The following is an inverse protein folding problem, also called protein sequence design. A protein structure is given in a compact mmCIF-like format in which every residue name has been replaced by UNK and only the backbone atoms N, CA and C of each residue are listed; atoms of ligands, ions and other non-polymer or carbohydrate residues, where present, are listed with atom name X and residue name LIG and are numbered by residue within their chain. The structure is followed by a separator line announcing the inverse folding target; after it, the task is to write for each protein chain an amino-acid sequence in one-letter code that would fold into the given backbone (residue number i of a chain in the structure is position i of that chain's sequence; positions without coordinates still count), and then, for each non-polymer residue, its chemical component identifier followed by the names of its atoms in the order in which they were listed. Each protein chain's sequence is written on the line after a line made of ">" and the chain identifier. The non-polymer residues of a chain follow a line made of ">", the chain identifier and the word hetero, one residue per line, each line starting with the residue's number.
data_IF_269389786662
#
_entry.id   IF_269389786662
#
_cell.length_a   1.000
_cell.length_b   1.000
_cell.length_c   1.000
_cell.angle_alpha   90.00
_cell.angle_beta   90.00
_cell.angle_gamma   90.00
#
_symmetry.space_group_name_H-M   'P 1'
#
loop_
_entity.id
_entity.type
_entity.pdbx_description
1 polymer ?
#
# COMPACT_ATOMS: atom_id res chain seq x y z
N UNK A 1 -66.11 3.98 34.94
CA UNK A 1 -65.49 5.04 33.89
C UNK A 1 -64.17 4.46 34.07
N UNK A 2 -63.44 4.79 35.16
CA UNK A 2 -61.97 4.87 35.64
C UNK A 2 -61.51 3.77 35.35
N UNK A 3 -61.93 2.06 34.72
CA UNK A 3 -61.02 1.46 34.38
C UNK A 3 -60.79 1.56 32.94
N UNK A 4 -61.39 2.05 31.96
CA UNK A 4 -61.60 2.28 30.64
C UNK A 4 -60.77 3.34 30.40
N UNK A 5 -60.47 4.63 31.47
CA UNK A 5 -59.11 5.49 31.31
C UNK A 5 -57.73 4.69 31.02
N UNK A 6 -57.48 4.18 32.09
CA UNK A 6 -56.42 3.20 32.58
C UNK A 6 -56.03 2.30 31.42
N UNK A 7 -57.06 1.69 30.69
CA UNK A 7 -56.47 0.87 29.44
C UNK A 7 -56.25 1.76 28.13
N UNK A 8 -56.45 2.67 28.34
CA UNK A 8 -56.37 4.06 27.30
C UNK A 8 -54.87 4.44 27.53
N UNK A 9 -54.39 4.48 28.32
CA UNK A 9 -52.87 4.97 29.04
C UNK A 9 -51.83 4.40 28.42
N UNK A 10 -52.10 2.92 28.78
CA UNK A 10 -51.22 1.75 28.70
C UNK A 10 -51.19 1.52 26.99
N UNK A 11 -52.46 1.27 26.53
CA UNK A 11 -52.29 1.30 25.03
C UNK A 11 -51.60 2.45 24.23
N UNK A 12 -51.78 3.57 24.83
CA UNK A 12 -51.21 4.78 24.35
C UNK A 12 -49.79 5.07 24.37
N UNK A 13 -49.40 4.17 25.55
CA UNK A 13 -47.69 4.25 26.13
C UNK A 13 -47.02 3.40 25.57
N UNK A 14 -47.62 1.63 25.53
CA UNK A 14 -47.04 1.26 24.08
C UNK A 14 -47.23 1.30 22.59
N UNK A 15 -47.98 2.05 22.25
CA UNK A 15 -47.84 2.42 20.92
C UNK A 15 -47.00 3.51 20.66
N UNK A 16 -46.40 4.77 21.87
CA UNK A 16 -45.57 5.39 22.17
C UNK A 16 -44.00 4.83 21.98
N UNK A 17 -43.74 3.82 22.33
CA UNK A 17 -42.88 2.62 23.09
C UNK A 17 -42.32 1.64 21.09
N UNK A 18 -43.31 1.71 20.61
CA UNK A 18 -43.30 1.32 19.04
C UNK A 18 -42.81 2.01 18.14
N UNK A 19 -42.61 3.05 18.10
CA UNK A 19 -42.93 4.02 17.28
C UNK A 19 -41.23 4.82 17.32
N UNK A 20 -40.45 4.45 18.33
CA UNK A 20 -39.18 5.15 18.41
C UNK A 20 -38.28 4.31 17.66
N UNK A 21 -38.46 4.45 16.01
CA UNK A 21 -37.64 3.80 15.37
C UNK A 21 -36.01 3.36 15.64
N UNK A 22 -36.02 2.00 15.11
CA UNK A 22 -35.22 1.25 15.39
C UNK A 22 -33.92 2.00 15.34
N UNK A 23 -33.24 2.03 15.97
CA UNK A 23 -31.87 2.82 16.02
C UNK A 23 -30.94 1.51 15.29
N UNK A 24 -30.74 1.50 14.93
CA UNK A 24 -29.61 0.33 13.93
C UNK A 24 -28.55 0.33 15.11
N UNK A 25 -29.01 -0.41 15.84
CA UNK A 25 -27.15 -1.02 16.51
C UNK A 25 -26.37 -1.52 15.74
N UNK A 26 -25.43 -0.68 14.97
CA UNK A 26 -24.31 -1.33 13.87
C UNK A 26 -23.77 -2.25 14.97
N UNK A 27 -23.96 -3.34 14.83
CA UNK A 27 -22.89 -4.48 15.32
C UNK A 27 -21.79 -4.27 14.45
N UNK A 28 -20.58 -4.20 15.14
CA UNK A 28 -19.63 -3.73 14.53
C UNK A 28 -18.87 -4.83 13.68
N UNK A 29 -19.93 -5.77 12.98
CA UNK A 29 -19.36 -7.16 11.97
C UNK A 29 -18.35 -8.11 12.94
N UNK A 30 -18.68 -7.95 14.10
CA UNK A 30 -17.66 -8.95 15.19
C UNK A 30 -18.19 -8.66 16.58
N UNK A 31 -17.19 -9.88 17.30
CA UNK A 31 -17.42 -9.55 18.73
C UNK A 31 -17.16 -8.56 19.10
N UNK A 32 -16.18 -8.06 18.61
CA UNK A 32 -15.79 -6.42 18.70
C UNK A 32 -16.39 -5.40 18.89
N UNK A 33 -16.09 -4.91 20.52
CA UNK A 33 -16.84 -3.81 20.93
C UNK A 33 -18.79 -3.49 20.65
N UNK A 34 -19.12 -2.63 21.38
CA UNK A 34 -20.46 -2.82 21.67
C UNK A 34 -20.89 -3.63 22.90
N UNK A 35 -20.00 -4.22 24.19
CA UNK A 35 -20.18 -4.52 24.91
C UNK A 35 -20.95 -4.26 26.43
N UNK A 36 -22.47 -4.31 26.71
CA UNK A 36 -23.21 -4.02 27.98
C UNK A 36 -22.80 -5.09 29.01
N UNK A 37 -23.46 -4.41 30.05
CA UNK A 37 -23.37 -5.74 31.02
C UNK A 37 -23.89 -6.68 31.07
N UNK A 38 -24.67 -6.80 30.21
CA UNK A 38 -25.29 -8.46 29.95
C UNK A 38 -25.28 -8.83 28.94
N UNK A 39 -24.17 -8.66 28.32
CA UNK A 39 -23.87 -9.31 26.52
C UNK A 39 -23.01 -10.81 26.62
N UNK A 40 -23.82 -11.72 25.88
CA UNK A 40 -22.77 -13.07 26.26
C UNK A 40 -21.76 -13.32 25.44
N UNK A 41 -21.42 -12.13 24.37
CA UNK A 41 -20.04 -12.04 24.13
C UNK A 41 -19.88 -11.93 24.66
N UNK A 42 -19.01 -11.40 25.90
CA UNK A 42 -17.94 -11.60 26.67
C UNK A 42 -17.64 -12.73 27.03
N UNK A 43 -18.69 -13.71 27.07
CA UNK A 43 -18.20 -15.43 27.03
C UNK A 43 -17.82 -15.88 25.90
N UNK A 44 -17.64 -14.89 24.88
CA UNK A 44 -16.67 -15.32 23.37
C UNK A 44 -14.82 -15.81 24.48
N UNK A 45 -14.69 -14.73 25.17
CA UNK A 45 -13.15 -14.40 25.30
C UNK A 45 -12.98 -14.84 26.68
N UNK A 46 -14.03 -14.61 27.52
CA UNK A 46 -13.35 -14.88 28.70
C UNK A 46 -14.34 -15.62 30.03
N UNK A 47 -14.02 -16.20 30.94
CA UNK A 47 -14.42 -17.31 31.44
C UNK A 47 -14.62 -17.05 33.04
N UNK A 48 -15.15 -16.36 33.90
CA UNK A 48 -15.21 -15.73 35.19
C UNK A 48 -14.26 -17.29 35.84
N UNK A 49 -14.73 -18.34 36.07
CA UNK A 49 -14.54 -19.78 37.08
C UNK A 49 -13.07 -20.54 36.46
N UNK A 50 -13.49 -20.35 34.77
CA UNK A 50 -12.82 -21.91 34.24
C UNK A 50 -12.07 -21.56 33.44
N UNK A 51 -11.40 -19.82 33.47
CA UNK A 51 -10.38 -19.77 32.26
C UNK A 51 -9.10 -20.04 32.36
N UNK A 52 -8.13 -20.64 31.29
CA UNK A 52 -7.37 -21.30 30.61
C UNK A 52 -6.09 -19.88 31.41
N UNK A 53 -6.15 -19.20 31.17
CA UNK A 53 -5.62 -17.75 30.93
C UNK A 53 -5.41 -16.71 31.91
N UNK A 54 -4.37 -15.91 31.72
CA UNK A 54 -4.44 -14.69 32.44
C UNK A 54 -5.72 -13.67 32.16
N UNK A 55 -5.97 -12.86 32.95
CA UNK A 55 -7.41 -11.85 32.48
C UNK A 55 -8.72 -12.34 32.37
N UNK A 56 -8.49 -13.70 32.96
CA UNK A 56 -10.29 -14.74 32.78
C UNK A 56 -10.08 -14.94 31.36
N UNK A 57 -9.06 -15.15 30.19
CA UNK A 57 -9.38 -15.03 29.03
C UNK A 57 -9.57 -17.26 28.62
N UNK A 58 -10.00 -17.40 27.83
CA UNK A 58 -10.26 -18.65 27.70
C UNK A 58 -9.22 -19.61 27.15
N UNK A 59 -8.53 -18.93 26.28
CA UNK A 59 -6.71 -19.24 25.61
C UNK A 59 -6.13 -18.13 25.23
N UNK A 60 -4.63 -18.37 25.35
CA UNK A 60 -3.99 -17.29 25.59
C UNK A 60 -3.77 -16.45 24.18
N UNK A 61 -3.67 -15.21 24.42
CA UNK A 61 -3.08 -14.57 23.00
C UNK A 61 -1.81 -14.86 22.67
N UNK A 62 -1.56 -15.01 21.05
CA UNK A 62 -2.33 -14.57 19.89
C UNK A 62 -3.81 -15.33 19.52
N UNK A 63 -3.67 -17.30 20.55
CA UNK A 63 -4.37 -18.35 19.92
C UNK A 63 -5.87 -18.21 20.04
N UNK A 64 -6.63 -17.25 21.27
CA UNK A 64 -7.94 -16.75 21.28
C UNK A 64 -7.99 -16.21 20.08
N UNK A 65 -7.51 -15.24 19.00
CA UNK A 65 -7.98 -14.32 18.24
C UNK A 65 -7.56 -14.99 16.64
N UNK A 66 -7.01 -16.13 16.82
CA UNK A 66 -6.82 -16.61 15.44
C UNK A 66 -8.28 -17.75 15.60
N UNK A 67 -9.20 -18.51 16.69
CA UNK A 67 -9.67 -19.25 16.83
C UNK A 67 -11.34 -18.16 15.37
N UNK A 68 -11.20 -17.14 15.55
CA UNK A 68 -11.71 -16.14 14.51
C UNK A 68 -11.27 -16.20 12.98
N UNK A 69 -9.79 -15.73 13.37
CA UNK A 69 -8.77 -14.91 12.10
C UNK A 69 -8.08 -15.81 11.91
N UNK A 70 -7.97 -16.79 11.95
CA UNK A 70 -6.63 -18.29 11.75
C UNK A 70 -7.49 -18.63 10.49
N UNK A 71 -6.28 -19.72 9.58
CA UNK A 71 -6.88 -20.36 8.69
C UNK A 71 -7.87 -21.56 9.00
N UNK A 72 -8.02 -22.09 10.00
CA UNK A 72 -9.68 -23.11 9.71
C UNK A 72 -10.45 -22.25 10.81
N UNK A 73 -10.24 -20.72 11.04
CA UNK A 73 -11.00 -20.30 11.31
C UNK A 73 -12.59 -20.33 10.54
N UNK A 74 -13.71 -20.19 11.53
CA UNK A 74 -14.83 -19.12 10.52
C UNK A 74 -15.71 -18.27 11.02
N UNK A 75 -14.73 -17.56 12.02
CA UNK A 75 -15.57 -16.74 12.94
C UNK A 75 -14.88 -15.17 12.08
N UNK A 76 -14.55 -14.89 10.97
CA UNK A 76 -14.31 -13.52 10.44
C UNK A 76 -13.91 -13.62 8.91
N UNK A 77 -13.72 -13.11 8.17
CA UNK A 77 -13.75 -12.74 7.04
C UNK A 77 -12.31 -12.69 6.65
N UNK A 78 -11.81 -11.63 7.62
CA UNK A 78 -10.24 -12.01 7.07
C UNK A 78 -9.18 -13.09 8.00
N UNK A 79 -8.94 -13.80 7.43
CA UNK A 79 -7.73 -14.50 7.70
C UNK A 79 -6.70 -13.85 7.62
N UNK A 80 -5.84 -13.44 9.10
CA UNK A 80 -4.78 -12.78 9.42
C UNK A 80 -3.62 -13.31 9.58
N UNK A 81 -4.16 -15.38 9.85
CA UNK A 81 -2.57 -16.32 9.44
C UNK A 81 -2.00 -16.69 8.41
N UNK A 82 -3.07 -16.09 7.33
CA UNK A 82 -2.45 -16.76 5.48
C UNK A 82 -2.92 -15.39 4.76
N UNK A 83 -3.16 -14.33 5.13
CA UNK A 83 -3.10 -12.88 4.64
C UNK A 83 -4.09 -12.72 3.26
N UNK A 84 -5.24 -13.56 4.11
CA UNK A 84 -6.23 -13.76 2.49
C UNK A 84 -7.44 -13.26 3.29
N UNK A 85 -8.63 -12.29 2.42
CA UNK A 85 -9.74 -12.18 2.90
C UNK A 85 -10.52 -13.38 2.30
N UNK A 86 -11.84 -14.17 2.94
CA UNK A 86 -12.25 -15.20 2.23
C UNK A 86 -14.01 -14.98 2.65
N UNK A 87 -14.37 -13.99 2.51
CA UNK A 87 -15.76 -13.51 2.34
C UNK A 87 -16.87 -14.75 3.09
N UNK A 88 -16.26 -14.76 4.30
CA UNK A 88 -17.56 -16.13 5.23
C UNK A 88 -18.52 -15.04 5.58
N UNK A 89 -18.73 -13.55 5.34
CA UNK A 89 -20.37 -13.46 5.97
C UNK A 89 -21.32 -12.56 4.38
N UNK A 90 -21.38 -12.89 3.43
CA UNK A 90 -21.53 -12.21 2.18
C UNK A 90 -22.81 -11.44 2.44
N UNK A 91 -23.46 -11.63 3.54
CA UNK A 91 -25.22 -11.23 3.40
C UNK A 91 -25.29 -10.20 4.80
N UNK A 92 -24.27 -10.07 5.28
CA UNK A 92 -24.27 -8.85 6.45
C UNK A 92 -23.50 -7.71 5.95
N UNK A 93 -22.49 -7.81 5.55
CA UNK A 93 -21.88 -6.64 4.66
C UNK A 93 -22.13 -5.85 3.66
N UNK A 94 -22.44 -4.46 4.40
CA UNK A 94 -22.85 -3.67 3.67
C UNK A 94 -22.37 -2.23 3.79
N UNK A 95 -21.37 -1.42 3.06
CA UNK A 95 -21.11 -2.12 1.73
C UNK A 95 -19.70 -3.54 1.82
N UNK A 96 -19.70 -3.95 0.95
CA UNK A 96 -18.69 -5.67 0.96
C UNK A 96 -17.27 -4.72 2.02
N UNK A 97 -17.20 -5.26 2.50
CA UNK A 97 -15.80 -4.76 3.15
C UNK A 97 -14.49 -5.56 2.61
N UNK A 98 -14.02 -6.47 1.57
CA UNK A 98 -13.48 -6.93 1.22
C UNK A 98 -13.27 -7.51 -0.67
N UNK A 99 -12.41 -8.02 -0.91
CA UNK A 99 -12.91 -8.96 -2.38
C UNK A 99 -12.00 -10.66 -1.65
N UNK A 100 -12.65 -11.47 -1.94
CA UNK A 100 -12.88 -12.74 -1.73
C UNK A 100 -11.62 -13.47 -2.75
N UNK A 101 -10.76 -14.07 -1.56
CA UNK A 101 -9.38 -14.55 -2.39
C UNK A 101 -8.16 -13.04 -2.58
N UNK A 102 -8.37 -12.34 -2.08
CA UNK A 102 -7.61 -11.05 -2.32
C UNK A 102 -7.02 -10.88 -0.85
N UNK A 103 -5.66 -10.67 -1.38
CA UNK A 103 -4.67 -10.55 0.32
C UNK A 103 -5.14 -9.23 0.81
N UNK A 104 -4.59 -9.43 2.43
CA UNK A 104 -5.36 -8.54 3.20
C UNK A 104 -4.33 -7.07 3.32
N UNK A 105 -4.59 -5.84 3.58
CA UNK A 105 -3.68 -4.64 3.95
C UNK A 105 -3.05 -4.63 5.56
N UNK A 106 -3.45 -5.39 6.09
CA UNK A 106 -2.83 -6.03 7.75
C UNK A 106 -3.40 -7.56 7.85
N UNK A 107 -1.86 -8.48 7.68
CA UNK A 107 -2.28 -9.50 7.80
C UNK A 107 -1.03 -10.44 7.94
N UNK A 108 -0.99 -11.69 7.17
CA UNK A 108 -0.05 -12.38 7.06
C UNK A 108 1.29 -12.95 8.00
N UNK A 109 1.09 -13.40 9.35
CA UNK A 109 1.66 -13.65 10.05
C UNK A 109 2.30 -15.20 9.99
N UNK A 110 1.85 -16.20 9.05
CA UNK A 110 1.78 -17.37 8.72
C UNK A 110 2.59 -17.26 7.01
N UNK A 111 1.67 -17.25 6.69
CA UNK A 111 1.87 -17.22 5.16
C UNK A 111 0.80 -15.61 4.67
N UNK A 112 2.00 -14.95 3.59
CA UNK A 112 1.06 -13.82 2.46
C UNK A 112 1.06 -13.77 1.36
N UNK A 113 -0.42 -13.49 0.90
CA UNK A 113 -0.95 -13.52 -0.52
C UNK A 113 -0.31 -12.41 -1.30
N UNK A 114 0.73 -12.18 -1.58
CA UNK A 114 1.45 -10.80 -2.24
C UNK A 114 2.07 -11.14 -3.56
N UNK A 115 1.91 -9.98 -4.50
CA UNK A 115 3.21 -10.28 -5.95
C UNK A 115 3.69 -9.10 -5.79
N UNK A 116 5.16 -10.02 -4.78
CA UNK A 116 6.69 -9.18 -4.57
C UNK A 116 7.12 -9.49 -5.60
N UNK A 117 7.59 -9.80 -6.36
CA UNK A 117 8.45 -9.95 -7.81
C UNK A 117 7.99 -9.28 -8.91
N UNK A 118 5.91 -8.76 -8.69
CA UNK A 118 6.09 -8.17 -9.61
C UNK A 118 5.70 -8.59 -11.36
N UNK A 119 5.56 -9.64 -10.90
CA UNK A 119 5.11 -10.70 -12.48
C UNK A 119 3.77 -10.88 -12.42
N UNK A 120 3.12 -10.16 -12.17
CA UNK A 120 1.33 -10.17 -12.08
C UNK A 120 0.86 -11.09 -11.68
N UNK A 121 1.09 -12.25 -10.57
CA UNK A 121 0.58 -13.55 -10.45
C UNK A 121 1.38 -13.76 -8.79
N UNK A 122 0.07 -13.17 -8.37
CA UNK A 122 0.17 -13.21 -6.34
C UNK A 122 0.68 -14.74 -6.22
N UNK A 123 1.16 -15.07 -4.84
CA UNK A 123 1.70 -16.52 -4.48
C UNK A 123 1.79 -16.07 -3.28
N UNK A 124 0.67 -17.43 -2.59
CA UNK A 124 0.69 -17.82 -1.02
C UNK A 124 2.28 -18.19 -0.54
N UNK A 125 2.75 -17.29 0.25
CA UNK A 125 4.08 -17.62 0.57
C UNK A 125 4.18 -17.68 2.33
N UNK A 126 4.96 -18.61 2.23
CA UNK A 126 5.68 -18.31 4.03
C UNK A 126 6.06 -17.14 4.28
N UNK A 127 5.72 -16.32 5.44
CA UNK A 127 6.38 -15.12 6.21
C UNK A 127 7.92 -15.30 6.22
N UNK A 128 8.75 -13.82 5.80
CA UNK A 128 9.92 -14.08 5.41
C UNK A 128 10.14 -12.85 6.49
N UNK A 129 9.48 -11.97 7.07
CA UNK A 129 9.63 -10.99 7.82
C UNK A 129 8.16 -10.36 8.38
N UNK A 130 8.40 -10.26 9.66
CA UNK A 130 6.94 -9.65 10.25
C UNK A 130 7.07 -9.42 11.83
N UNK A 131 5.95 -8.47 12.64
CA UNK A 131 5.95 -8.57 13.68
C UNK A 131 5.76 -9.72 14.43
N UNK A 132 6.33 -10.27 15.33
CA UNK A 132 5.96 -11.08 16.11
C UNK A 132 5.57 -10.69 17.35
N UNK A 133 4.27 -11.50 17.22
CA UNK A 133 2.81 -11.00 18.27
C UNK A 133 2.68 -12.81 18.91
N UNK A 134 3.64 -13.50 19.06
CA UNK A 134 3.55 -14.72 19.75
C UNK A 134 3.87 -14.96 21.62
N UNK A 135 3.69 -13.01 21.84
CA UNK A 135 4.49 -12.85 23.48
C UNK A 135 6.00 -13.28 23.88
N UNK A 136 6.50 -13.68 22.47
CA UNK A 136 8.21 -13.08 22.38
C UNK A 136 8.78 -12.00 22.65
N UNK A 137 9.39 -11.92 23.63
CA UNK A 137 10.06 -10.18 23.13
C UNK A 137 11.51 -10.43 22.05
N UNK A 138 11.30 -9.19 21.44
CA UNK A 138 12.20 -9.00 20.00
C UNK A 138 12.75 -7.21 20.41
N UNK A 139 13.54 -6.87 19.60
CA UNK A 139 14.06 -5.76 19.67
C UNK A 139 12.91 -5.30 19.04
N UNK A 140 12.31 -4.15 19.19
CA UNK A 140 11.88 -2.73 18.69
C UNK A 140 12.55 -2.20 18.22
N UNK A 141 13.04 -1.95 16.78
CA UNK A 141 14.22 -1.26 16.14
C UNK A 141 14.11 0.35 16.14
N UNK A 142 14.50 1.14 16.49
CA UNK A 142 14.65 2.27 16.69
C UNK A 142 13.69 2.96 17.89
N UNK A 143 13.42 2.26 18.87
CA UNK A 143 12.68 2.79 19.87
C UNK A 143 13.65 3.20 20.60
N UNK A 144 13.34 3.92 21.34
CA UNK A 144 13.74 5.21 22.20
C UNK A 144 14.66 6.81 22.30
N UNK A 145 15.89 7.06 23.14
CA UNK A 145 16.21 8.25 22.72
C UNK A 145 17.31 7.83 21.72
N UNK A 146 17.71 8.84 21.03
CA UNK A 146 19.57 9.17 20.11
C UNK A 146 20.19 8.47 20.89
N UNK A 147 20.67 7.52 20.28
CA UNK A 147 22.13 7.25 20.92
C UNK A 147 21.69 5.61 22.11
N UNK A 148 20.27 5.28 22.31
CA UNK A 148 20.07 4.61 23.15
C UNK A 148 20.40 3.20 22.54
N UNK A 149 21.25 2.34 21.70
CA UNK A 149 21.27 1.50 21.27
C UNK A 149 20.68 0.99 20.45
N UNK A 150 20.22 -0.11 19.62
CA UNK A 150 18.99 -0.50 18.19
C UNK A 150 17.63 -0.30 18.98
N UNK A 151 17.27 -0.63 19.99
CA UNK A 151 15.72 -0.50 20.75
C UNK A 151 15.96 -1.47 21.67
N UNK A 152 14.51 -0.97 22.21
CA UNK A 152 14.24 -1.87 23.41
C UNK A 152 13.16 -3.18 23.21
N UNK A 153 13.86 -4.13 24.09
CA UNK A 153 12.96 -5.20 23.91
C UNK A 153 11.80 -5.98 24.09
N UNK A 154 10.68 -5.55 23.22
CA UNK A 154 9.09 -5.61 23.57
C UNK A 154 8.57 -7.26 23.39
N UNK A 155 8.13 -7.43 24.37
CA UNK A 155 6.90 -8.64 23.32
C UNK A 155 5.62 -8.12 23.21
N UNK A 156 5.58 -8.56 21.78
CA UNK A 156 4.46 -7.93 21.54
C UNK A 156 3.45 -9.21 21.45
N UNK A 157 1.89 -8.95 21.52
CA UNK A 157 0.47 -9.79 20.87
C UNK A 157 -0.34 -8.68 19.91
N UNK A 158 -1.04 -9.62 19.93
CA UNK A 158 -2.18 -9.13 18.92
C UNK A 158 -2.83 -7.51 20.15
N UNK A 159 -2.95 -7.73 21.29
CA UNK A 159 -3.87 -6.49 22.04
C UNK A 159 -2.79 -5.24 22.48
N UNK A 160 -1.38 -5.73 21.89
CA UNK A 160 -0.86 -4.58 22.23
C UNK A 160 -0.83 -3.68 21.47
N UNK A 161 -1.31 -3.82 20.23
CA UNK A 161 -1.57 -2.61 19.03
C UNK A 161 -3.40 -2.46 18.98
N UNK A 162 -3.89 -4.05 19.42
CA UNK A 162 -5.30 -3.52 18.93
C UNK A 162 -6.43 -3.69 20.10
N UNK A 163 -6.85 -3.08 20.78
CA UNK A 163 -8.01 -3.10 21.72
C UNK A 163 -9.24 -3.75 21.36
N UNK A 164 -9.02 -5.41 22.00
CA UNK A 164 -11.05 -5.85 21.20
C UNK A 164 -11.85 -5.76 22.41
N UNK A 165 -12.01 -4.67 22.90
CA UNK A 165 -13.00 -3.63 23.40
C UNK A 165 -13.20 -3.17 22.55
N UNK A 166 -12.96 -2.84 21.86
CA UNK A 166 -13.26 -1.46 20.54
C UNK A 166 -12.32 -0.07 21.03
N UNK A 167 -12.14 0.56 20.51
CA UNK A 167 -11.14 1.57 20.32
C UNK A 167 -11.64 3.11 19.84
N UNK A 168 -12.69 2.94 18.14
CA UNK A 168 -13.59 3.64 17.50
C UNK A 168 -12.24 3.89 17.07
N UNK A 169 -11.09 3.00 16.46
CA UNK A 169 -9.98 4.12 15.64
C UNK A 169 -9.45 2.96 14.63
N UNK A 170 -9.11 2.81 13.54
CA UNK A 170 -8.98 2.12 12.61
C UNK A 170 -8.64 0.78 12.91
N UNK A 171 -8.97 -0.21 12.63
CA UNK A 171 -9.07 -1.79 12.58
C UNK A 171 -8.76 -1.63 13.98
N UNK A 172 -10.00 -0.82 15.27
CA UNK A 172 -9.41 -1.01 16.56
C UNK A 172 -8.02 -1.01 17.15
N UNK A 173 -7.04 0.09 16.59
CA UNK A 173 -5.75 0.45 16.94
C UNK A 173 -6.23 0.78 18.54
N UNK A 174 -5.34 0.43 19.80
CA UNK A 174 -5.23 1.36 21.08
C UNK A 174 -4.35 2.80 20.69
N UNK A 175 -5.17 4.10 20.43
CA UNK A 175 -4.38 5.04 20.64
C UNK A 175 -2.79 5.22 21.26
N UNK A 176 -2.42 4.56 22.46
CA UNK A 176 -1.22 3.94 23.03
C UNK A 176 -0.68 2.81 22.69
N UNK A 177 -0.47 2.21 22.35
CA UNK A 177 -0.40 0.97 21.79
C UNK A 177 0.60 0.29 23.33
N UNK A 178 0.75 -0.39 23.88
CA UNK A 178 1.02 -1.31 25.31
C UNK A 178 2.54 -1.56 24.87
N UNK A 179 2.91 -0.64 26.06
CA UNK A 179 4.67 -0.76 25.89
C UNK A 179 5.72 -0.19 24.82
N UNK A 180 4.58 0.68 24.51
CA UNK A 180 5.03 1.48 23.61
C UNK A 180 5.96 2.86 24.07
N UNK A 181 6.11 2.96 25.41
CA UNK A 181 6.34 4.07 26.20
C UNK A 181 5.65 5.59 26.03
N UNK A 182 5.31 5.65 25.07
CA UNK A 182 4.31 6.87 24.45
C UNK A 182 3.64 7.32 25.73
N UNK A 183 3.75 8.86 25.47
CA UNK A 183 2.89 9.91 26.74
C UNK A 183 1.54 10.05 26.30
N UNK A 184 1.31 10.22 25.05
CA UNK A 184 0.41 10.86 24.31
C UNK A 184 -0.60 9.89 23.49
N UNK A 185 -1.30 10.08 23.02
CA UNK A 185 -2.28 9.65 22.28
C UNK A 185 -2.27 9.70 20.85
N UNK A 186 -1.80 8.89 19.93
CA UNK A 186 -2.02 8.86 18.60
C UNK A 186 -3.65 8.14 18.00
N UNK A 187 -4.57 8.44 17.90
CA UNK A 187 -5.74 7.97 17.23
C UNK A 187 -5.51 8.13 15.71
N UNK A 188 -5.63 6.92 14.90
CA UNK A 188 -5.46 6.76 13.42
C UNK A 188 -7.10 6.46 13.17
N UNK A 189 -7.70 7.53 12.26
CA UNK A 189 -9.37 7.47 11.80
C UNK A 189 -9.80 6.54 11.36
N UNK A 190 -11.13 5.81 12.37
CA UNK A 190 -11.48 4.71 11.68
C UNK A 190 -11.80 4.80 9.89
N UNK A 191 -12.44 3.99 9.42
CA UNK A 191 -12.53 3.94 8.13
C UNK A 191 -14.67 4.30 7.69
N UNK A 192 -15.16 4.79 6.99
CA UNK A 192 -16.59 5.37 6.82
C UNK A 192 -17.13 3.56 6.62
N UNK A 193 -16.25 3.05 5.31
CA UNK A 193 -16.59 1.86 4.27
C UNK A 193 -15.03 1.70 4.70
N UNK A 194 -15.25 0.30 5.30
CA UNK A 194 -13.91 -0.43 5.53
C UNK A 194 -13.89 -1.31 4.46
N UNK A 195 -12.58 -1.56 4.42
CA UNK A 195 -11.41 -2.48 2.68
C UNK A 195 -10.66 -2.85 3.57
N UNK A 196 -10.68 -3.99 3.77
CA UNK A 196 -9.81 -5.12 4.36
C UNK A 196 -9.03 -5.66 3.44
N UNK A 197 -8.95 -5.36 2.16
CA UNK A 197 -8.23 -6.22 1.05
C UNK A 197 -6.96 -5.28 0.72
N UNK A 198 -6.23 -5.38 -0.38
CA UNK A 198 -5.19 -4.69 -1.35
C UNK A 198 -6.25 -4.22 -2.34
N UNK A 199 -6.01 -3.16 -2.78
CA UNK A 199 -6.97 -2.51 -4.16
C UNK A 199 -6.81 -3.14 -5.55
N UNK A 200 -5.61 -3.52 -5.47
CA UNK A 200 -4.73 -4.30 -6.93
C UNK A 200 -5.37 -5.34 -7.13
N UNK A 201 -5.82 -5.99 -8.07
CA UNK A 201 -6.14 -7.31 -8.41
C UNK A 201 -4.95 -8.72 -8.32
N UNK A 202 -3.88 -8.25 -8.96
CA UNK A 202 -2.98 -8.85 -8.80
C UNK A 202 -2.35 -8.98 -7.24
N UNK A 203 -2.46 -8.34 -6.31
CA UNK A 203 -2.33 -8.60 -5.04
C UNK A 203 -0.71 -7.42 -5.19
N UNK A 204 -0.25 -7.04 -5.60
CA UNK A 204 0.64 -5.89 -5.59
C UNK A 204 0.43 -4.74 -4.64
N UNK A 205 0.96 -4.92 -3.45
CA UNK A 205 0.96 -3.91 -2.56
C UNK A 205 1.82 -2.81 -2.68
N UNK A 206 2.53 -2.84 -3.73
CA UNK A 206 2.93 -1.32 -4.39
C UNK A 206 1.79 -0.30 -4.99
N UNK A 207 1.65 0.80 -4.18
CA UNK A 207 1.16 2.06 -4.44
C UNK A 207 -0.77 1.72 -3.88
N UNK A 208 -0.62 1.08 -2.91
CA UNK A 208 -1.54 0.63 -1.71
C UNK A 208 -2.07 2.05 -1.00
N UNK A 209 -3.36 2.31 -1.50
CA UNK A 209 -3.63 3.61 -0.81
C UNK A 209 -4.31 3.26 1.12
N UNK A 210 -3.75 4.08 1.63
CA UNK A 210 -4.24 3.72 2.66
C UNK A 210 -4.60 5.43 3.18
N UNK A 211 -5.41 6.39 1.96
CA UNK A 211 -5.99 7.54 2.30
C UNK A 211 -5.60 8.20 3.42
N UNK A 212 -6.63 8.79 3.77
CA UNK A 212 -6.09 9.29 5.28
C UNK A 212 -5.84 8.76 6.25
N UNK A 213 -5.88 7.61 6.51
CA UNK A 213 -4.85 7.04 7.15
C UNK A 213 -3.61 6.92 7.09
N UNK A 214 -3.00 6.98 6.01
CA UNK A 214 -1.60 6.73 5.86
C UNK A 214 -0.27 7.72 6.94
N UNK A 215 -0.91 8.93 6.65
CA UNK A 215 -0.22 10.01 7.72
C UNK A 215 -0.31 9.60 9.19
N UNK A 216 -1.42 9.12 9.95
CA UNK A 216 -1.78 9.12 11.01
C UNK A 216 -1.54 7.41 11.60
N UNK A 217 -0.92 6.39 10.70
CA UNK A 217 -0.69 5.45 11.03
C UNK A 217 1.36 5.71 10.87
N UNK A 218 1.54 6.70 10.31
CA UNK A 218 3.19 6.99 9.99
C UNK A 218 3.23 7.42 11.67
N UNK A 219 2.55 8.66 12.41
CA UNK A 219 2.48 9.10 13.20
C UNK A 219 2.18 7.91 14.38
N UNK A 220 1.26 6.81 14.48
CA UNK A 220 0.99 5.74 15.23
C UNK A 220 2.56 4.74 15.72
N UNK A 221 2.98 4.39 13.99
CA UNK A 221 4.15 3.86 14.44
C UNK A 221 4.93 3.91 15.07
N UNK A 222 5.75 5.05 15.04
CA UNK A 222 6.29 6.20 15.29
C UNK A 222 6.58 6.15 17.27
N UNK A 223 5.21 5.75 17.32
CA UNK A 223 5.32 5.59 19.07
C UNK A 223 6.26 4.67 19.15
N UNK A 224 6.06 3.64 18.75
CA UNK A 224 7.43 2.53 19.07
C UNK A 224 8.56 2.79 18.06
N UNK A 225 8.57 3.18 17.25
CA UNK A 225 9.97 3.19 16.38
C UNK A 225 10.36 4.85 16.43
N UNK A 226 10.10 5.65 17.29
CA UNK A 226 10.65 6.52 17.39
C UNK A 226 11.71 7.78 16.92
N UNK A 227 12.49 6.73 16.49
CA UNK A 227 13.74 7.36 15.98
C UNK A 227 13.96 7.17 14.48
N UNK A 228 13.00 6.67 14.02
CA UNK A 228 12.59 6.71 12.17
C UNK A 228 11.67 7.53 11.70
N UNK A 229 11.10 8.70 12.56
CA UNK A 229 10.57 9.47 12.31
C UNK A 229 11.52 10.80 12.19
N UNK A 230 11.19 11.29 10.52
CA UNK A 230 12.49 11.70 10.02
C UNK A 230 11.77 13.09 8.70
N UNK A 231 12.40 14.46 9.30
CA UNK A 231 11.80 15.16 8.52
C UNK A 231 12.87 15.54 7.12
N UNK A 232 12.57 16.93 6.18
CA UNK A 232 12.99 17.33 5.04
C UNK A 232 14.78 17.05 5.49
N UNK A 233 15.40 16.74 4.73
CA UNK A 233 16.78 16.35 4.57
C UNK A 233 17.43 15.44 5.66
N UNK A 234 16.54 14.70 5.72
CA UNK A 234 17.20 13.16 6.78
C UNK A 234 18.53 12.44 6.22
N UNK A 235 18.13 12.20 4.69
CA UNK A 235 18.57 11.50 3.96
C UNK A 235 20.30 11.54 4.35
N UNK A 236 20.44 12.85 4.65
CA UNK A 236 22.24 13.33 3.90
C UNK A 236 22.38 14.76 5.52
N UNK A 237 21.50 14.73 6.59
CA UNK A 237 21.59 15.52 7.30
C UNK A 237 22.12 13.87 8.94
N UNK A 238 22.92 14.27 9.39
CA UNK A 238 23.44 13.37 10.82
C UNK A 238 22.69 13.97 11.71
N UNK A 239 21.92 12.64 12.10
CA UNK A 239 20.92 13.11 13.74
C UNK A 239 21.75 12.67 14.66
N UNK A 240 23.14 12.31 14.66
CA UNK A 240 23.55 11.98 16.08
C UNK A 240 23.02 10.76 16.39
N UNK A 241 22.60 9.92 16.02
CA UNK A 241 22.12 8.03 16.43
C UNK A 241 23.38 7.77 15.30
N UNK A 242 23.98 7.09 16.07
CA UNK A 242 25.16 6.09 15.85
C UNK A 242 24.41 4.61 14.98
N UNK A 243 23.07 4.36 15.04
CA UNK A 243 22.67 3.02 14.14
C UNK A 243 22.00 3.57 12.84
N UNK A 244 20.79 4.96 13.37
CA UNK A 244 20.13 5.16 12.61
C UNK A 244 20.20 7.21 12.29
N UNK A 245 21.45 6.69 11.66
CA UNK A 245 22.27 8.15 11.70
C UNK A 245 21.67 8.90 10.39
N UNK A 246 21.27 8.64 9.34
CA UNK A 246 20.65 9.07 7.97
C UNK A 246 19.36 7.87 7.89
N UNK A 247 18.24 8.91 7.42
CA UNK A 247 16.91 8.44 7.50
C UNK A 247 16.35 8.85 5.97
N UNK A 248 15.07 8.01 5.73
CA UNK A 248 14.20 8.76 4.34
C UNK A 248 13.60 9.72 5.28
N UNK A 249 12.72 10.56 4.57
CA UNK A 249 11.60 11.62 4.97
C UNK A 249 10.22 11.19 5.14
N UNK A 250 10.12 10.31 6.55
CA UNK A 250 8.85 9.96 6.91
C UNK A 250 7.82 10.64 6.78
N UNK A 251 8.06 11.87 7.06
CA UNK A 251 7.05 12.98 7.38
C UNK A 251 6.45 13.40 5.51
N UNK A 252 7.29 13.19 4.81
CA UNK A 252 6.41 13.72 3.46
C UNK A 252 6.24 12.10 2.54
N UNK A 253 6.62 11.04 3.11
CA UNK A 253 6.75 9.26 2.34
C UNK A 253 6.39 8.54 3.53
N UNK A 254 5.38 8.29 3.88
CA UNK A 254 5.17 7.43 4.78
C UNK A 254 5.09 6.18 4.61
N UNK A 255 5.26 5.70 5.94
CA UNK A 255 6.20 4.67 6.02
C UNK A 255 5.12 3.23 5.73
N UNK A 256 3.94 3.22 5.85
CA UNK A 256 2.95 2.62 4.97
C UNK A 256 3.15 2.66 2.81
N UNK A 257 4.10 3.48 2.57
CA UNK A 257 4.57 3.49 1.26
C UNK A 257 5.42 2.06 1.10
N UNK A 258 6.17 2.03 1.99
CA UNK A 258 7.41 0.94 2.04
C UNK A 258 7.16 -0.70 2.14
N UNK A 259 6.52 0.09 3.31
CA UNK A 259 6.07 -1.30 4.48
C UNK A 259 4.79 -1.95 4.76
N UNK A 260 4.51 -3.17 4.64
CA UNK A 260 2.96 -3.89 4.97
C UNK A 260 3.25 -3.44 6.60
N UNK A 261 2.09 -3.79 6.82
CA UNK A 261 1.60 -3.49 8.47
C UNK A 261 2.50 -4.38 9.41
N UNK A 262 1.81 -6.11 8.63
CA UNK A 262 2.07 -7.07 10.14
C UNK A 262 2.86 -8.27 9.24
N UNK A 263 3.03 -8.62 8.33
CA UNK A 263 4.34 -9.37 7.41
C UNK A 263 3.95 -10.10 6.33
N UNK A 264 5.14 -9.88 5.48
CA UNK A 264 5.14 -10.10 4.00
C UNK A 264 5.95 -11.44 4.12
N UNK A 265 5.91 -11.38 2.84
CA UNK A 265 6.84 -12.88 1.84
C UNK A 265 7.29 -12.19 1.10
N UNK A 266 7.95 -11.03 0.96
CA UNK A 266 9.06 -10.48 -0.01
C UNK A 266 10.55 -11.41 0.19
N UNK A 267 11.10 -11.79 -0.18
CA UNK A 267 12.35 -12.22 -0.04
C UNK A 267 13.45 -11.34 -0.28
N UNK A 268 14.84 -11.81 0.38
CA UNK A 268 16.00 -11.11 0.01
C UNK A 268 16.90 -12.34 -0.48
N UNK A 269 17.59 -11.97 -1.64
CA UNK A 269 18.43 -12.76 -2.70
C UNK A 269 19.83 -12.06 -3.20
N UNK A 270 20.76 -12.63 -3.36
CA UNK A 270 22.16 -12.03 -3.65
C UNK A 270 22.74 -11.49 -2.63
N UNK A 271 22.74 -10.13 -3.16
CA UNK A 271 23.79 -9.52 -2.26
C UNK A 271 22.92 -8.31 -1.13
N UNK A 272 21.65 -8.26 -1.50
CA UNK A 272 20.95 -8.00 -0.75
C UNK A 272 20.31 -8.77 0.42
N UNK A 273 20.64 -10.40 0.35
CA UNK A 273 20.75 -11.24 1.67
C UNK A 273 21.73 -10.93 2.88
N UNK A 274 22.69 -10.65 2.33
CA UNK A 274 24.27 -9.96 2.78
C UNK A 274 24.34 -9.13 3.67
N UNK A 275 23.13 -8.38 4.14
CA UNK A 275 23.17 -7.22 4.37
C UNK A 275 23.08 -7.26 6.23
N UNK A 276 24.18 -6.90 7.02
CA UNK A 276 24.25 -6.70 8.47
C UNK A 276 22.76 -6.00 9.22
N UNK A 277 22.80 -6.28 10.15
CA UNK A 277 21.82 -5.79 10.97
C UNK A 277 22.17 -5.09 11.50
N UNK A 278 20.89 -3.26 11.85
CA UNK A 278 21.76 -2.35 12.17
C UNK A 278 23.08 -2.09 13.46
N UNK A 279 22.89 -2.88 14.48
CA UNK A 279 23.42 -3.54 15.53
C UNK A 279 24.77 -3.71 14.89
N UNK A 280 24.85 -4.37 13.77
CA UNK A 280 26.16 -4.97 12.94
C UNK A 280 26.67 -6.70 12.63
N UNK A 281 25.07 -7.33 13.79
CA UNK A 281 25.02 -8.48 13.95
C UNK A 281 25.03 -9.28 12.10
N UNK A 282 25.88 -10.38 12.16
CA UNK A 282 25.42 -10.81 10.67
C UNK A 282 24.69 -12.00 10.53
N UNK A 283 23.41 -11.81 11.46
CA UNK A 283 22.98 -13.62 11.89
C UNK A 283 21.68 -13.18 10.63
N UNK A 284 21.33 -14.23 9.41
CA UNK A 284 19.79 -13.89 9.38
C UNK A 284 18.85 -14.74 9.76
N UNK A 285 18.73 -14.69 11.45
CA UNK A 285 17.81 -14.75 11.82
C UNK A 285 16.18 -14.78 11.66
N UNK A 286 15.75 -15.02 10.16
CA UNK A 286 14.50 -15.35 10.04
C UNK A 286 13.70 -13.81 10.15
N UNK A 287 12.13 -13.83 10.53
CA UNK A 287 11.23 -12.96 10.65
C UNK A 287 11.73 -11.70 11.53
N UNK A 288 12.19 -11.82 12.36
CA UNK A 288 12.86 -10.97 13.63
C UNK A 288 13.39 -9.73 13.14
N UNK A 289 13.82 -9.18 11.90
CA UNK A 289 14.07 -8.01 11.45
C UNK A 289 12.67 -7.18 11.15
N UNK A 290 12.04 -7.94 11.35
CA UNK A 290 10.44 -6.59 11.16
C UNK A 290 10.60 -5.60 10.07
N UNK A 291 11.60 -5.94 8.67
CA UNK A 291 11.94 -5.16 7.79
C UNK A 291 10.79 -4.99 7.26
N UNK A 292 9.88 -5.94 6.66
CA UNK A 292 8.34 -5.50 5.91
C UNK A 292 7.89 -5.53 4.86
N UNK A 293 8.62 -5.63 3.87
CA UNK A 293 9.27 -4.73 3.00
C UNK A 293 8.27 -5.50 1.95
N UNK A 294 7.52 -4.80 0.96
CA UNK A 294 6.37 -4.92 -0.24
C UNK A 294 6.77 -5.84 -1.21
N UNK A 295 7.87 -5.66 -1.54
CA UNK A 295 8.99 -6.40 -2.71
C UNK A 295 9.96 -7.43 -2.32
N UNK A 296 10.42 -8.37 -2.69
CA UNK A 296 11.51 -8.68 -2.68
C UNK A 296 12.58 -8.02 -3.34
N UNK A 297 13.62 -8.43 -2.71
CA UNK A 297 14.95 -7.41 -2.84
C UNK A 297 14.78 -6.15 -2.69
N UNK A 298 15.23 -5.57 -3.03
CA UNK A 298 15.86 -3.75 -3.07
C UNK A 298 14.64 -3.31 -4.01
N UNK A 299 14.02 -4.06 -4.57
CA UNK A 299 12.72 -3.18 -5.48
C UNK A 299 11.38 -2.56 -5.33
N UNK A 300 11.30 -2.34 -3.80
CA UNK A 300 10.79 -1.31 -3.02
C UNK A 300 11.39 -0.26 -2.88
N UNK A 301 12.96 -0.25 -3.07
CA UNK A 301 13.62 1.15 -3.16
C UNK A 301 13.73 1.47 -4.76
N UNK A 302 13.63 0.63 -5.23
CA UNK A 302 14.20 0.64 -6.51
C UNK A 302 12.73 1.44 -7.45
N UNK A 303 11.81 1.13 -7.02
CA UNK A 303 10.61 1.65 -7.65
C UNK A 303 10.54 3.44 -7.77
N UNK A 304 11.28 3.65 -6.52
CA UNK A 304 12.02 5.02 -6.67
C UNK A 304 12.85 5.53 -6.87
N UNK A 305 14.04 4.89 -6.36
CA UNK A 305 15.38 5.47 -6.68
C UNK A 305 15.90 4.58 -7.87
N UNK A 306 16.66 5.58 -8.68
CA UNK A 306 17.38 4.89 -10.39
C UNK A 306 18.49 4.13 -9.70
N UNK A 307 18.25 2.74 -10.42
CA UNK A 307 19.51 1.63 -9.97
C UNK A 307 20.76 2.38 -11.25
N UNK A 308 21.76 1.41 -11.09
CA UNK A 308 23.09 2.20 -10.97
C UNK A 308 23.73 2.30 -12.68
N UNK A 309 21.69 1.57 -13.73
CA UNK A 309 22.33 1.27 -14.64
C UNK A 309 20.78 2.47 -15.08
N UNK A 310 20.25 3.30 -14.44
CA UNK A 310 19.18 4.36 -14.72
C UNK A 310 18.05 3.75 -15.16
N UNK A 311 18.05 2.51 -14.49
CA UNK A 311 16.60 2.00 -14.54
C UNK A 311 15.86 1.95 -13.14
N UNK A 312 14.58 2.09 -12.96
CA UNK A 312 13.59 1.72 -11.42
C UNK A 312 12.71 0.51 -11.78
N UNK A 313 12.66 -0.19 -10.58
CA UNK A 313 11.66 -1.18 -10.83
C UNK A 313 10.44 -0.70 -10.65
N UNK A 314 9.28 -1.05 -11.70
CA UNK A 314 7.86 -1.23 -11.49
C UNK A 314 7.94 0.31 -12.76
N UNK A 315 6.53 -0.04 -13.48
CA UNK A 315 5.95 1.19 -14.35
C UNK A 315 5.49 2.51 -13.61
N UNK A 316 4.96 3.33 -14.37
CA UNK A 316 4.47 4.90 -13.34
C UNK A 316 3.51 4.95 -12.73
N UNK A 317 2.51 3.65 -13.24
CA UNK A 317 1.67 3.68 -12.19
C UNK A 317 2.28 2.52 -10.55
N UNK A 318 3.23 2.52 -10.57
CA UNK A 318 4.44 2.11 -9.39
C UNK A 318 4.06 3.58 -8.38
N UNK A 319 3.23 5.03 -8.67
CA UNK A 319 3.13 5.67 -7.66
C UNK A 319 2.02 6.97 -8.17
N UNK A 320 1.57 7.22 -9.39
CA UNK A 320 0.24 7.55 -9.82
C UNK A 320 -0.30 6.39 -10.70
N UNK A 321 -1.67 7.18 -11.06
CA UNK A 321 -2.46 6.25 -12.47
C UNK A 321 -1.81 5.75 -13.13
N UNK A 322 -1.76 4.79 -14.01
CA UNK A 322 -1.20 4.22 -15.26
C UNK A 322 -1.53 5.20 -16.33
N UNK A 323 -0.80 5.85 -17.57
CA UNK A 323 -0.75 6.16 -18.68
C UNK A 323 -2.03 5.83 -19.36
N UNK A 324 -2.97 6.90 -19.41
CA UNK A 324 -4.18 6.67 -20.27
C UNK A 324 -3.84 5.91 -21.98
N UNK A 325 -4.78 4.96 -22.18
CA UNK A 325 -4.34 4.39 -23.60
C UNK A 325 -4.81 4.67 -24.34
N UNK A 326 -5.00 5.54 -24.57
CA UNK A 326 -5.35 6.97 -25.69
C UNK A 326 -4.54 8.12 -26.02
N UNK A 327 -4.19 8.86 -27.46
CA UNK A 327 -3.60 9.19 -28.02
C UNK A 327 -2.12 9.04 -27.61
N UNK A 328 -1.24 10.01 -27.65
CA UNK A 328 0.25 9.90 -27.59
C UNK A 328 0.99 8.67 -26.58
N UNK A 329 0.19 8.66 -25.83
CA UNK A 329 0.43 7.51 -24.74
C UNK A 329 0.07 5.81 -25.41
N UNK A 330 -0.34 5.42 -26.03
CA UNK A 330 -0.99 4.71 -27.09
C UNK A 330 -0.14 4.44 -27.69
N UNK A 331 0.60 5.30 -28.42
CA UNK A 331 1.53 5.23 -29.69
C UNK A 331 2.54 5.06 -29.18
N UNK A 332 3.18 5.80 -28.26
CA UNK A 332 4.28 5.79 -27.78
C UNK A 332 4.98 5.12 -26.54
N UNK A 333 3.99 4.74 -25.74
CA UNK A 333 4.38 4.16 -24.18
C UNK A 333 4.37 2.61 -24.50
N UNK A 334 4.65 1.84 -23.83
CA UNK A 334 4.98 0.28 -23.48
C UNK A 334 6.06 -0.15 -22.77
N UNK A 335 5.52 -1.59 -22.18
CA UNK A 335 6.12 -2.32 -21.00
C UNK A 335 7.24 -1.85 -20.94
N UNK A 336 8.82 -1.80 -21.91
CA UNK A 336 10.29 -1.43 -21.70
C UNK A 336 10.60 -0.28 -21.55
N UNK A 337 9.32 0.85 -21.58
CA UNK A 337 9.61 1.97 -21.73
C UNK A 337 9.23 3.04 -20.05
N UNK A 338 9.77 2.27 -18.70
CA UNK A 338 9.32 2.39 -17.37
C UNK A 338 10.56 2.99 -17.11
N UNK A 339 10.15 4.58 -16.68
CA UNK A 339 10.93 5.09 -15.65
C UNK A 339 10.52 6.65 -15.47
N UNK A 340 10.76 7.38 -14.76
CA UNK A 340 10.96 8.85 -14.61
C UNK A 340 12.12 9.35 -15.13
N UNK A 341 12.52 10.19 -15.38
CA UNK A 341 13.37 10.74 -16.46
C UNK A 341 13.84 9.91 -17.78
N UNK A 342 13.25 8.96 -18.14
CA UNK A 342 14.25 7.92 -18.84
C UNK A 342 14.01 8.29 -20.33
N UNK A 343 15.18 8.79 -21.30
CA UNK A 343 15.48 8.96 -22.64
C UNK A 343 15.45 8.42 -23.30
N UNK A 344 15.25 7.00 -23.24
CA UNK A 344 15.67 5.84 -23.85
C UNK A 344 14.86 5.92 -25.12
N UNK A 345 15.74 5.42 -26.45
CA UNK A 345 14.68 4.95 -27.57
C UNK A 345 14.70 3.35 -27.48
N UNK A 346 12.97 2.83 -27.46
CA UNK A 346 12.77 1.78 -27.19
C UNK A 346 12.15 0.90 -28.22
N UNK A 347 12.03 1.91 -28.89
CA UNK A 347 11.24 1.46 -30.70
C UNK A 347 11.84 0.81 -31.30
N UNK A 348 11.47 0.03 -32.12
CA UNK A 348 11.47 -1.05 -33.05
C UNK A 348 10.76 -0.91 -34.06
N UNK A 349 10.56 -2.03 -35.07
CA UNK A 349 10.29 -2.60 -36.19
C UNK A 349 8.94 -2.99 -35.76
N UNK A 350 8.26 -3.04 -34.93
CA UNK A 350 6.87 -3.64 -34.57
C UNK A 350 6.53 -2.80 -33.69
N UNK A 351 6.99 -1.59 -32.70
CA UNK A 351 6.16 -0.38 -32.11
C UNK A 351 6.92 0.65 -31.95
N UNK A 352 6.86 1.66 -31.52
CA UNK A 352 7.32 3.24 -31.21
C UNK A 352 6.92 3.47 -29.97
N UNK A 353 8.29 3.06 -29.21
CA UNK A 353 8.56 2.70 -27.72
C UNK A 353 9.73 3.84 -27.41
N UNK A 354 9.08 4.50 -26.40
CA UNK A 354 10.17 6.23 -25.98
C UNK A 354 10.16 6.17 -24.24
N UNK A 355 10.97 6.30 -23.99
CA UNK A 355 11.06 6.32 -22.18
C UNK A 355 10.42 7.84 -21.93
N UNK A 356 9.59 7.83 -20.88
CA UNK A 356 8.48 9.08 -20.70
C UNK A 356 9.43 10.69 -20.66
N UNK A 357 10.85 10.31 -19.66
CA UNK A 357 11.57 11.38 -20.03
C UNK A 357 11.53 12.27 -21.10
N UNK A 358 11.04 11.62 -22.38
CA UNK A 358 11.04 12.32 -23.83
C UNK A 358 9.94 13.04 -23.42
N UNK A 359 8.95 13.49 -23.10
CA UNK A 359 7.39 13.57 -23.16
C UNK A 359 7.05 14.54 -21.14
N UNK A 360 7.75 14.06 -20.62
CA UNK A 360 7.80 14.31 -19.53
C UNK A 360 9.01 15.31 -18.96
N UNK A 361 9.35 16.39 -17.88
CA UNK A 361 9.94 17.00 -16.87
C UNK A 361 11.23 15.59 -16.85
N UNK A 362 12.20 15.82 -16.63
CA UNK A 362 13.44 15.43 -16.61
C UNK A 362 13.73 15.86 -14.91
N UNK A 363 13.46 16.87 -14.41
CA UNK A 363 13.58 17.56 -13.55
C UNK A 363 13.13 16.91 -11.91
N UNK A 364 14.24 16.81 -11.24
CA UNK A 364 13.71 16.33 -9.56
C UNK A 364 12.25 16.93 -9.15
N UNK A 365 12.41 18.43 -9.06
CA UNK A 365 11.65 19.01 -8.74
C UNK A 365 10.16 19.31 -9.09
N UNK A 366 9.70 18.33 -10.37
CA UNK A 366 8.70 17.80 -11.15
C UNK A 366 8.21 16.60 -10.69
N UNK A 367 8.82 15.45 -10.14
CA UNK A 367 8.95 14.53 -9.59
C UNK A 367 8.05 14.70 -8.28
N UNK A 368 6.55 13.66 -8.48
CA UNK A 368 6.02 13.70 -7.32
C UNK A 368 5.51 15.19 -6.90
N UNK A 369 4.84 16.21 -7.88
CA UNK A 369 4.84 17.51 -7.36
C UNK A 369 2.94 17.35 -7.21
N UNK A 370 2.27 16.12 -7.51
CA UNK A 370 0.83 16.34 -7.40
C UNK A 370 0.70 16.33 -8.18
N UNK A 371 1.21 16.98 -9.92
CA UNK A 371 0.71 16.81 -11.97
C UNK A 371 1.33 15.88 -12.09
N UNK A 372 0.91 15.81 -13.37
CA UNK A 372 1.63 15.05 -14.26
C UNK A 372 1.57 16.16 -15.40
N UNK A 373 3.12 16.76 -15.39
CA UNK A 373 3.38 17.56 -16.05
C UNK A 373 4.16 17.21 -17.59
N UNK A 374 3.48 17.78 -18.43
CA UNK A 374 4.32 17.82 -19.53
C UNK A 374 5.52 19.04 -20.25
N UNK A 375 6.82 18.74 -20.52
CA UNK A 375 7.77 19.37 -20.87
C UNK A 375 8.43 19.01 -22.17
N UNK A 376 8.30 19.44 -23.40
CA UNK A 376 8.79 19.03 -24.29
C UNK A 376 10.18 19.69 -24.39
N UNK A 377 10.72 21.05 -24.04
CA UNK A 377 11.64 21.34 -23.93
C UNK A 377 12.78 20.42 -24.02
N UNK A 378 13.79 20.90 -24.96
CA UNK A 378 15.02 20.11 -24.73
C UNK A 378 15.77 20.23 -23.09
N UNK A 379 15.01 21.20 -22.12
CA UNK A 379 15.92 21.55 -20.46
C UNK A 379 16.16 19.99 -19.90
N UNK A 380 17.34 20.07 -19.25
CA UNK A 380 17.35 18.84 -18.66
C UNK A 380 18.03 18.09 -19.17
N UNK A 381 18.03 18.11 -20.67
CA UNK A 381 17.79 16.35 -21.55
C UNK A 381 18.99 15.84 -21.39
N UNK A 382 19.63 15.08 -21.18
CA UNK A 382 21.04 14.05 -21.72
C UNK A 382 21.63 14.38 -22.93
N UNK A 383 22.84 14.77 -22.93
CA UNK A 383 23.43 14.80 -24.07
C UNK A 383 23.19 13.48 -25.22
N UNK A 384 22.71 13.51 -26.52
CA UNK A 384 22.13 12.65 -27.62
C UNK A 384 20.49 11.91 -27.33
N UNK A 385 20.04 12.45 -26.32
CA UNK A 385 19.05 11.72 -26.08
C UNK A 385 18.30 12.64 -27.20
N UNK A 386 16.89 11.96 -27.50
CA UNK A 386 15.69 12.41 -28.81
C UNK A 386 15.08 13.65 -28.09
N UNK A 387 14.90 14.40 -27.02
CA UNK A 387 14.65 15.39 -26.25
C UNK A 387 15.66 16.25 -26.18
N UNK A 388 17.06 16.20 -26.27
CA UNK A 388 17.93 17.46 -26.14
C UNK A 388 17.90 17.79 -28.12
N UNK A 389 16.98 17.13 -29.04
CA UNK A 389 17.24 17.33 -30.35
C UNK A 389 15.88 18.00 -30.41
N UNK A 390 14.77 18.24 -29.20
CA UNK A 390 13.96 19.34 -29.41
C UNK A 390 14.17 20.69 -29.77
N UNK A 391 13.19 21.12 -30.71
CA UNK A 391 13.27 22.69 -30.68
C UNK A 391 13.11 23.69 -29.23
N UNK A 392 14.06 24.48 -29.02
CA UNK A 392 13.65 25.20 -27.53
C UNK A 392 12.51 25.65 -27.65
N UNK A 393 11.47 25.41 -28.55
CA UNK A 393 10.12 25.94 -28.65
C UNK A 393 8.96 25.10 -28.28
N UNK A 394 9.47 23.86 -28.49
CA UNK A 394 8.70 22.71 -28.16
C UNK A 394 7.88 22.69 -27.06
N UNK A 395 6.49 22.74 -27.50
CA UNK A 395 5.18 22.69 -26.90
C UNK A 395 4.08 21.70 -27.44
N UNK A 396 3.26 21.26 -25.95
CA UNK A 396 1.95 20.67 -26.28
C UNK A 396 0.93 22.22 -26.18
N UNK A 397 0.04 21.64 -27.31
CA UNK A 397 -1.19 23.39 -27.31
C UNK A 397 -2.69 22.53 -26.83
N UNK A 398 -2.62 21.38 -26.71
CA UNK A 398 -3.92 20.61 -25.87
C UNK A 398 -4.65 19.68 -26.93
N UNK A 399 -3.29 19.59 -28.66
CA UNK A 399 -4.01 18.45 -29.55
C UNK A 399 -2.79 17.94 -30.23
N UNK A 400 -1.74 19.52 -30.40
CA UNK A 400 -0.78 18.40 -31.00
C UNK A 400 0.99 18.76 -30.05
N UNK A 401 1.91 18.20 -30.51
CA UNK A 401 3.72 18.43 -30.21
C UNK A 401 4.25 19.22 -31.47
N UNK A 402 3.95 20.17 -30.83
CA UNK A 402 5.19 21.03 -32.10
C UNK A 402 6.55 21.16 -31.56
N UNK A 403 7.47 21.45 -32.54
CA UNK A 403 8.97 21.62 -32.04
C UNK A 403 9.28 19.95 -31.41
N UNK A 404 8.92 19.15 -31.90
CA UNK A 404 9.61 17.87 -31.24
C UNK A 404 10.58 17.66 -32.16
N UNK A 405 11.89 16.72 -31.96
CA UNK A 405 12.55 16.44 -32.99
C UNK A 405 11.83 15.22 -34.23
N UNK A 406 10.93 14.89 -33.26
CA UNK A 406 10.65 13.59 -34.44
C UNK A 406 9.42 13.81 -35.27
N UNK A 407 8.66 15.13 -34.99
CA UNK A 407 7.45 15.34 -35.36
C UNK A 407 8.25 17.37 -35.99
N UNK A 408 9.54 17.63 -36.26
CA UNK A 408 10.35 18.50 -36.54
C UNK A 408 9.59 19.50 -38.01
N UNK A 409 8.86 18.39 -38.61
CA UNK A 409 8.12 19.13 -39.72
C UNK A 409 6.97 19.22 -40.01
N UNK A 410 6.17 19.08 -39.22
CA UNK A 410 4.66 18.72 -39.26
C UNK A 410 3.92 18.67 -37.86
N UNK A 411 2.57 19.78 -37.58
CA UNK A 411 1.86 19.08 -36.42
C UNK A 411 1.09 17.54 -36.57
N UNK A 412 1.28 17.09 -35.54
CA UNK A 412 0.67 16.03 -35.51
C UNK A 412 -0.29 15.75 -34.18
N UNK A 413 -1.41 15.38 -34.79
CA UNK A 413 -2.83 15.19 -33.30
C UNK A 413 -2.37 13.77 -33.57
N UNK A 414 -3.19 13.56 -32.06
CA UNK A 414 -3.27 12.44 -31.57
C UNK A 414 -4.72 11.87 -31.45
N UNK A 415 -4.94 11.10 -33.00
CA UNK A 415 -6.03 10.24 -33.05
C UNK A 415 -6.27 8.60 -33.01
N UNK A 416 -7.28 7.94 -32.93
CA UNK A 416 -7.47 6.37 -32.81
C UNK A 416 -6.66 6.25 -34.31
N UNK A 417 -5.96 5.12 -34.36
CA UNK A 417 -5.17 4.54 -34.82
C UNK A 417 -5.65 4.52 -36.29
N UNK A 418 -5.11 4.96 -37.13
CA UNK A 418 -5.29 4.59 -38.69
C UNK A 418 -5.14 3.01 -39.27
N UNK A 419 -5.59 2.51 -40.77
CA UNK A 419 -5.03 1.09 -41.11
C UNK A 419 -3.50 1.62 -41.64
N UNK A 420 -2.77 0.35 -41.66
CA UNK A 420 -1.65 0.76 -42.80
C UNK A 420 -1.67 0.46 -43.99
N UNK A 421 -1.09 1.31 -44.43
CA UNK A 421 -0.67 1.99 -45.96
C UNK A 421 -0.67 0.65 -47.14
N UNK A 422 -1.27 0.61 -47.72
CA UNK A 422 -1.44 -0.31 -49.13
C UNK A 422 -0.65 0.54 -50.33
N UNK A 423 -0.26 -0.27 -51.34
CA UNK A 423 0.29 -0.16 -52.29
C UNK A 423 -0.86 0.25 -53.61
N UNK A 424 -0.86 0.69 -54.37
CA UNK A 424 -1.83 0.67 -55.82
C UNK A 424 -2.26 -0.51 -56.20
N UNK A 425 -1.29 -1.45 -56.05
CA UNK A 425 -1.65 -3.05 -55.91
C UNK A 425 -2.61 -3.74 -54.72
N UNK A 426 -3.02 -2.88 -53.63
CA UNK A 426 -3.80 -3.10 -52.62
C UNK A 426 -2.69 -3.99 -51.88
N UNK A 427 -1.44 -4.35 -51.48
CA UNK A 427 -0.53 -4.98 -51.17
C UNK A 427 -0.09 -3.94 -49.99
N UNK A 428 -0.08 -4.50 -48.33
CA UNK A 428 0.77 -3.88 -47.29
C UNK A 428 1.78 -2.91 -47.91
N UNK A 429 2.44 -1.63 -47.67
CA UNK A 429 3.50 -0.86 -47.66
C UNK A 429 4.52 -1.49 -46.52
N UNK A 430 5.75 -2.40 -47.10
CA UNK A 430 6.80 -2.06 -46.20
C UNK A 430 7.76 -1.44 -46.26
N UNK A 431 8.62 -1.13 -45.28
CA UNK A 431 9.76 -0.24 -45.22
C UNK A 431 11.24 -0.93 -45.42
N UNK A 432 12.41 -0.29 -45.74
CA UNK A 432 13.43 -1.24 -45.88
C UNK A 432 13.72 -2.10 -45.01
N UNK A 433 13.53 -2.36 -43.90
CA UNK A 433 13.29 -3.40 -43.06
C UNK A 433 12.03 -4.22 -42.85
N UNK A 434 11.26 -4.50 -43.67
CA UNK A 434 10.15 -5.31 -43.72
C UNK A 434 8.67 -4.81 -42.98
N UNK A 435 8.85 -3.41 -42.26
CA UNK A 435 7.67 -3.32 -41.36
C UNK A 435 6.83 -2.45 -41.97
N UNK A 436 5.34 -2.54 -41.51
CA UNK A 436 4.09 -2.06 -41.92
C UNK A 436 4.14 -0.33 -42.04
N UNK A 437 4.13 0.51 -43.21
CA UNK A 437 4.12 1.53 -43.06
C UNK A 437 2.91 2.18 -42.52
N UNK A 438 2.32 3.51 -41.86
CA UNK A 438 1.41 3.85 -41.88
C UNK A 438 1.44 5.14 -42.27
N UNK A 439 0.18 5.90 -42.49
CA UNK A 439 -0.16 7.51 -42.90
C UNK A 439 0.26 7.96 -41.50
N UNK A 440 0.91 9.14 -41.39
CA UNK A 440 0.99 10.35 -40.09
C UNK A 440 -0.05 10.67 -40.43
N UNK A 441 -1.17 10.76 -41.67
CA UNK A 441 -2.42 11.79 -41.64
C UNK A 441 -3.72 10.89 -41.45
N UNK A 442 -4.35 9.80 -40.51
CA UNK A 442 -5.72 9.50 -39.84
C UNK A 442 -5.27 10.45 -38.26
#
# INVERSE_FOLDING_TARGET
>A
MKTRRLFLCIVLVLTWSLTRGAWTVRADNGPHGGYTATTDACAGCHRAHTAAEARLLVDAVPNLCLTCHGSAATGADTDVSDGVYLERDASTESPAEGTPNRGLRAGGFTFALMDSDLDGAAASAPVTSGHRVDGASATAWGNGAIGSGPGQSIALSCTTCHDPHGSGAYRILRPIPTGSGALGSVTVPDQAARTYTVADAANNYMNEAYGAQAAALTDWCTQCHTRYLAGNGSGHTDSGDPIFTYRHNTQAVGCVTCHVAHGTAASMSGYAANVDWPDGASTPSGNARSSLLRLDNRGVCASCHLASDGSITGGCDTCHGAPPSTGAHLTHSGPDAVGYGLTGNFGDASAYQFGCGECHPLNVASHQNGTVDVELTPTGAPPASMKSRNDPTAAWNGSTCGGVYCHSGKAVTSGPVGQPLVNASNQYILDAYGNLVYDPYT
#
